data_IF_112109589974
#
_entry.id   IF_112109589974
#
_cell.length_a   1.000
_cell.length_b   1.000
_cell.length_c   1.000
_cell.angle_alpha   90.00
_cell.angle_beta   90.00
_cell.angle_gamma   90.00
#
_symmetry.space_group_name_H-M   'P 1'
#
loop_
_entity.id
_entity.type
_entity.pdbx_description
1 polymer ?
#
# COMPACT_ATOMS: atom_id res chain seq x y z
N UNK A 1 -104.42 -44.28 0.62
CA UNK A 1 -104.90 -42.93 0.34
C UNK A 1 -104.89 -42.95 2.31
N UNK A 2 -105.22 -44.27 2.78
CA UNK A 2 -105.35 -44.25 4.24
C UNK A 2 -103.94 -44.28 4.92
N UNK A 3 -102.86 -45.13 4.55
CA UNK A 3 -101.55 -45.35 4.84
C UNK A 3 -100.92 -43.81 4.91
N UNK A 4 -100.93 -42.57 4.23
CA UNK A 4 -100.65 -41.57 4.23
C UNK A 4 -101.46 -40.52 5.60
N UNK A 5 -102.63 -40.81 5.63
CA UNK A 5 -103.51 -39.70 6.60
C UNK A 5 -102.93 -40.66 8.10
N UNK A 6 -102.37 -41.87 7.86
CA UNK A 6 -102.13 -42.60 9.67
C UNK A 6 -100.19 -41.86 9.76
N UNK A 7 -99.47 -41.83 8.70
CA UNK A 7 -98.31 -41.06 9.00
C UNK A 7 -97.81 -39.73 9.16
N UNK A 8 -99.58 -38.82 8.47
CA UNK A 8 -99.58 -37.09 8.95
C UNK A 8 -100.52 -37.60 10.93
N UNK A 9 -100.90 -38.24 11.19
CA UNK A 9 -101.28 -38.19 12.08
C UNK A 9 -100.41 -38.49 12.99
N UNK A 10 -99.62 -39.62 12.76
CA UNK A 10 -98.45 -39.91 14.23
C UNK A 10 -97.66 -38.79 14.16
N UNK A 11 -97.15 -38.12 12.96
CA UNK A 11 -96.20 -36.64 12.92
C UNK A 11 -97.11 -35.63 14.14
N UNK A 12 -98.49 -35.61 13.88
CA UNK A 12 -98.77 -34.45 14.54
C UNK A 12 -99.02 -34.71 16.37
N UNK A 13 -99.05 -35.87 16.66
CA UNK A 13 -99.04 -36.44 18.12
C UNK A 13 -98.08 -36.97 19.07
N UNK A 14 -97.00 -37.25 18.07
CA UNK A 14 -95.50 -37.56 18.78
C UNK A 14 -94.39 -36.42 18.22
N UNK A 15 -95.02 -35.41 17.46
CA UNK A 15 -94.04 -34.67 16.64
C UNK A 15 -92.70 -35.21 15.58
N UNK A 16 -92.52 -34.76 15.15
CA UNK A 16 -91.12 -35.15 14.09
C UNK A 16 -90.13 -34.56 14.06
N UNK A 17 -89.07 -35.71 15.42
CA UNK A 17 -87.97 -35.28 15.26
C UNK A 17 -87.30 -35.73 13.72
N UNK A 18 -86.64 -33.72 13.28
CA UNK A 18 -86.20 -33.74 12.20
C UNK A 18 -84.29 -33.21 12.60
N UNK A 19 -84.18 -34.13 12.36
CA UNK A 19 -82.66 -34.28 12.76
C UNK A 19 -82.09 -33.26 11.72
N UNK A 20 -81.39 -32.08 11.96
CA UNK A 20 -81.02 -30.92 11.30
C UNK A 20 -79.55 -31.90 9.99
N UNK A 21 -79.81 -32.14 9.19
CA UNK A 21 -78.68 -31.84 8.56
C UNK A 21 -77.62 -30.90 8.01
N UNK A 22 -76.64 -31.33 9.19
CA UNK A 22 -75.36 -30.68 8.85
C UNK A 22 -74.22 -30.67 7.15
N UNK A 23 -74.59 -29.70 6.74
CA UNK A 23 -73.90 -29.38 5.55
C UNK A 23 -72.65 -28.59 5.44
N UNK A 24 -71.34 -29.05 5.24
CA UNK A 24 -70.37 -28.10 5.69
C UNK A 24 -69.57 -27.79 4.30
N UNK A 25 -69.18 -26.48 3.95
CA UNK A 25 -68.73 -26.24 2.92
C UNK A 25 -66.96 -26.39 3.25
N UNK A 26 -66.32 -27.16 3.03
CA UNK A 26 -64.89 -27.83 3.00
C UNK A 26 -64.24 -26.82 2.55
N UNK A 27 -64.33 -25.95 1.24
CA UNK A 27 -63.37 -25.22 0.69
C UNK A 27 -63.49 -23.97 1.67
N UNK A 28 -64.29 -23.19 1.65
CA UNK A 28 -64.45 -21.83 2.68
C UNK A 28 -63.83 -22.23 3.98
N UNK A 29 -63.84 -23.56 4.84
CA UNK A 29 -63.26 -23.76 6.17
C UNK A 29 -61.94 -24.15 5.51
N UNK A 30 -61.47 -24.83 4.78
CA UNK A 30 -59.88 -24.66 4.28
C UNK A 30 -59.46 -23.15 4.04
N UNK A 31 -60.02 -22.35 3.64
CA UNK A 31 -60.00 -20.67 3.43
C UNK A 31 -59.82 -19.93 4.35
N UNK A 32 -60.79 -20.17 5.23
CA UNK A 32 -60.55 -20.05 6.45
C UNK A 32 -59.21 -20.04 7.57
N UNK A 33 -58.94 -21.35 7.44
CA UNK A 33 -57.97 -22.37 7.91
C UNK A 33 -56.80 -21.75 7.27
N UNK A 34 -56.41 -21.17 5.95
CA UNK A 34 -55.21 -21.13 5.35
C UNK A 34 -55.11 -19.53 6.28
N UNK A 35 -56.01 -18.66 6.18
CA UNK A 35 -56.34 -17.12 6.60
C UNK A 35 -55.62 -17.69 7.86
N UNK A 36 -56.36 -17.86 9.09
CA UNK A 36 -55.88 -18.09 10.42
C UNK A 36 -54.65 -18.65 10.73
N UNK A 37 -53.73 -19.79 9.64
CA UNK A 37 -52.44 -20.18 9.87
C UNK A 37 -51.74 -19.39 9.71
N UNK A 38 -51.77 -18.18 9.23
CA UNK A 38 -51.00 -16.82 8.70
C UNK A 38 -50.41 -16.08 10.06
N UNK A 39 -51.69 -16.17 10.80
CA UNK A 39 -51.36 -15.41 12.39
C UNK A 39 -50.80 -16.67 13.09
N UNK A 40 -50.64 -17.96 13.19
CA UNK A 40 -50.06 -19.15 13.87
C UNK A 40 -48.86 -19.49 13.59
N UNK A 41 -48.45 -19.44 12.26
CA UNK A 41 -47.42 -20.01 11.61
C UNK A 41 -46.01 -19.06 12.18
N UNK A 42 -44.88 -19.88 12.40
CA UNK A 42 -43.75 -19.17 13.01
C UNK A 42 -43.01 -19.86 11.53
N UNK A 43 -41.82 -18.87 10.70
CA UNK A 43 -40.82 -19.73 10.04
C UNK A 43 -39.92 -19.90 11.09
N UNK A 44 -39.02 -21.12 11.00
CA UNK A 44 -37.60 -21.29 11.44
C UNK A 44 -36.66 -19.80 11.07
N UNK A 45 -35.61 -20.07 11.90
CA UNK A 45 -34.86 -19.04 12.03
C UNK A 45 -33.38 -19.93 12.59
N UNK A 46 -32.56 -19.39 11.43
CA UNK A 46 -31.38 -20.05 11.40
C UNK A 46 -30.44 -19.59 12.42
N UNK A 47 -29.41 -21.13 12.87
CA UNK A 47 -28.17 -20.05 14.14
C UNK A 47 -26.91 -19.58 12.84
N UNK A 48 -26.47 -18.64 13.45
CA UNK A 48 -25.83 -17.48 13.29
C UNK A 48 -24.26 -17.72 13.86
N UNK A 49 -23.54 -17.48 12.96
CA UNK A 49 -22.37 -16.95 14.07
C UNK A 49 -21.64 -15.87 13.43
N UNK A 50 -20.88 -15.18 14.21
CA UNK A 50 -20.09 -14.07 13.44
C UNK A 50 -18.51 -14.09 14.59
N UNK A 51 -17.79 -13.25 14.18
CA UNK A 51 -16.64 -13.38 14.52
C UNK A 51 -16.03 -12.02 14.40
N UNK A 52 -15.87 -11.31 15.86
CA UNK A 52 -15.36 -9.50 16.11
C UNK A 52 -14.78 -9.57 17.35
N UNK A 53 -13.28 -8.93 17.28
CA UNK A 53 -12.59 -8.47 18.15
C UNK A 53 -12.07 -9.68 18.79
N UNK A 54 -11.41 -10.45 18.19
CA UNK A 54 -11.04 -12.04 18.88
C UNK A 54 -12.48 -12.69 19.62
N UNK A 55 -13.72 -11.97 19.44
CA UNK A 55 -14.64 -12.37 20.28
C UNK A 55 -16.14 -13.57 19.12
N UNK A 56 -16.10 -14.72 19.43
CA UNK A 56 -17.23 -15.43 18.39
C UNK A 56 -18.55 -15.30 19.27
N UNK A 57 -19.69 -14.64 18.20
CA UNK A 57 -20.65 -14.71 18.81
C UNK A 57 -21.76 -15.40 17.90
N UNK A 58 -22.25 -16.58 18.95
CA UNK A 58 -23.30 -17.56 18.45
C UNK A 58 -24.41 -17.12 18.43
N UNK A 59 -25.64 -17.35 17.29
CA UNK A 59 -27.02 -17.43 17.66
C UNK A 59 -27.25 -18.68 17.39
N UNK A 60 -28.64 -19.17 18.52
CA UNK A 60 -29.03 -20.50 18.49
C UNK A 60 -29.87 -20.65 17.52
N UNK A 61 -30.17 -21.30 16.94
CA UNK A 61 -31.61 -21.51 15.68
C UNK A 61 -32.75 -21.59 16.42
N UNK A 62 -34.01 -21.15 15.95
CA UNK A 62 -34.87 -21.07 16.71
C UNK A 62 -36.01 -22.21 16.03
N UNK A 63 -36.93 -22.73 16.46
CA UNK A 63 -37.72 -24.03 15.61
C UNK A 63 -38.58 -23.42 15.18
N UNK A 64 -39.35 -23.45 14.16
CA UNK A 64 -40.37 -22.93 13.40
C UNK A 64 -41.86 -23.71 13.56
N UNK A 65 -42.89 -23.25 13.57
CA UNK A 65 -44.37 -23.58 13.49
C UNK A 65 -44.94 -23.52 12.55
N UNK A 66 -45.62 -24.72 12.30
CA UNK A 66 -46.52 -24.74 11.05
C UNK A 66 -47.84 -25.28 11.48
N UNK A 67 -48.88 -24.74 11.01
CA UNK A 67 -50.36 -25.54 11.30
C UNK A 67 -50.55 -26.58 9.84
N UNK A 68 -51.01 -27.46 10.84
CA UNK A 68 -51.22 -28.87 9.67
C UNK A 68 -53.08 -28.47 9.25
N UNK A 69 -53.05 -28.00 8.26
CA UNK A 69 -54.32 -27.19 7.70
C UNK A 69 -55.35 -28.96 7.10
N UNK A 70 -55.25 -30.00 6.85
CA UNK A 70 -55.79 -30.89 6.60
C UNK A 70 -56.17 -31.72 7.81
N UNK A 71 -55.40 -31.57 8.85
CA UNK A 71 -55.52 -32.59 9.72
C UNK A 71 -56.44 -31.72 11.05
N UNK A 72 -56.33 -30.80 11.19
CA UNK A 72 -57.28 -29.34 11.90
C UNK A 72 -58.54 -29.53 11.33
N UNK A 73 -58.77 -29.22 10.00
CA UNK A 73 -59.93 -29.38 9.26
C UNK A 73 -60.90 -30.83 9.69
N UNK A 74 -59.92 -32.14 9.51
CA UNK A 74 -60.20 -33.44 10.17
C UNK A 74 -61.00 -33.30 11.39
N UNK A 75 -60.63 -32.48 12.08
CA UNK A 75 -61.06 -32.34 13.62
C UNK A 75 -62.11 -31.93 13.73
N UNK A 76 -62.06 -30.24 13.14
CA UNK A 76 -63.34 -29.22 12.97
C UNK A 76 -64.26 -30.31 12.82
N UNK A 77 -64.60 -30.98 11.51
CA UNK A 77 -65.72 -31.40 10.79
C UNK A 77 -65.92 -32.62 12.10
N UNK A 78 -65.43 -33.47 12.50
CA UNK A 78 -65.43 -34.77 13.20
C UNK A 78 -65.94 -33.70 14.82
N UNK A 79 -65.78 -32.59 15.45
CA UNK A 79 -66.39 -32.25 16.35
C UNK A 79 -67.54 -31.22 16.29
N UNK A 80 -67.96 -30.49 14.72
CA UNK A 80 -69.18 -29.88 14.04
C UNK A 80 -70.37 -31.00 14.55
N UNK A 81 -69.77 -32.26 14.21
CA UNK A 81 -71.25 -33.51 13.92
C UNK A 81 -71.47 -33.13 14.99
N UNK A 82 -71.19 -32.70 16.26
CA UNK A 82 -71.89 -33.46 17.81
C UNK A 82 -72.74 -31.79 17.96
N UNK A 83 -73.06 -30.98 17.25
CA UNK A 83 -73.69 -29.82 17.19
C UNK A 83 -73.85 -28.98 18.65
N UNK A 84 -72.60 -29.35 19.23
CA UNK A 84 -72.22 -28.77 20.62
C UNK A 84 -71.44 -27.61 20.14
N UNK A 85 -71.06 -26.59 21.18
CA UNK A 85 -69.93 -25.51 20.80
C UNK A 85 -69.30 -26.46 21.69
N UNK A 86 -67.64 -26.37 20.96
CA UNK A 86 -66.62 -27.48 21.56
C UNK A 86 -65.30 -26.54 20.93
N UNK A 87 -64.31 -26.59 22.16
CA UNK A 87 -62.88 -26.23 21.45
C UNK A 87 -62.02 -27.22 20.40
N UNK A 88 -61.45 -27.05 19.36
CA UNK A 88 -60.26 -27.28 18.62
C UNK A 88 -59.40 -27.33 18.56
N UNK A 89 -58.14 -27.94 19.20
CA UNK A 89 -56.81 -27.75 18.93
C UNK A 89 -56.16 -27.55 17.70
N UNK A 90 -55.75 -26.91 17.31
CA UNK A 90 -55.02 -26.89 16.10
C UNK A 90 -53.82 -27.44 16.23
N UNK A 91 -53.69 -28.54 15.17
CA UNK A 91 -52.68 -29.39 15.00
C UNK A 91 -51.40 -28.71 14.47
N UNK A 92 -50.52 -28.81 14.32
CA UNK A 92 -49.23 -28.23 14.38
C UNK A 92 -47.76 -29.27 14.23
N UNK A 93 -47.35 -28.85 13.47
CA UNK A 93 -45.74 -29.09 13.20
C UNK A 93 -44.42 -28.66 13.48
N UNK A 94 -43.42 -29.21 14.32
CA UNK A 94 -42.25 -28.02 14.41
C UNK A 94 -41.75 -27.98 12.91
N UNK A 95 -41.41 -27.15 12.40
CA UNK A 95 -40.36 -26.75 11.67
C UNK A 95 -39.09 -26.47 11.84
N UNK A 96 -38.28 -27.33 11.17
CA UNK A 96 -36.36 -27.65 11.48
C UNK A 96 -35.74 -26.51 10.73
N UNK A 97 -34.79 -25.40 11.63
CA UNK A 97 -34.29 -24.79 10.91
C UNK A 97 -33.09 -25.38 9.62
N UNK A 98 -32.66 -24.89 8.72
CA UNK A 98 -31.97 -25.30 7.83
C UNK A 98 -30.29 -25.75 8.59
N UNK A 99 -30.02 -24.90 9.33
CA UNK A 99 -28.93 -24.39 10.27
C UNK A 99 -29.20 -24.74 11.91
N UNK A 100 -28.99 -25.73 12.41
CA UNK A 100 -29.19 -26.42 13.69
C UNK A 100 -28.25 -26.12 14.26
N UNK A 101 -28.48 -26.19 15.50
CA UNK A 101 -26.93 -25.93 16.56
C UNK A 101 -26.00 -26.99 16.75
N UNK A 102 -26.15 -27.73 16.02
CA UNK A 102 -25.29 -28.64 16.06
C UNK A 102 -24.21 -28.44 15.17
N UNK A 103 -24.74 -27.50 13.88
CA UNK A 103 -23.84 -26.87 12.76
C UNK A 103 -23.18 -25.90 13.65
N UNK A 104 -23.79 -25.43 14.11
CA UNK A 104 -23.26 -23.88 15.13
C UNK A 104 -22.26 -24.57 16.28
N UNK A 105 -22.17 -25.75 16.95
CA UNK A 105 -21.51 -26.22 17.69
C UNK A 105 -20.50 -26.37 17.08
N UNK A 106 -20.22 -27.26 15.79
CA UNK A 106 -18.87 -27.15 15.08
C UNK A 106 -18.54 -26.68 14.30
N UNK A 107 -19.13 -25.41 14.19
CA UNK A 107 -18.40 -24.05 13.35
C UNK A 107 -17.99 -23.02 14.93
N UNK A 108 -18.25 -23.15 15.70
CA UNK A 108 -17.85 -22.62 16.73
C UNK A 108 -16.14 -22.97 17.37
N UNK A 109 -16.69 -24.28 17.08
CA UNK A 109 -15.34 -24.85 17.31
C UNK A 109 -14.11 -24.80 16.47
N UNK A 110 -14.36 -25.05 15.13
CA UNK A 110 -13.64 -24.54 14.11
C UNK A 110 -13.11 -22.99 13.95
N UNK A 111 -13.83 -22.17 14.30
CA UNK A 111 -13.59 -20.33 14.98
C UNK A 111 -12.90 -20.66 15.67
N UNK A 112 -12.69 -21.36 17.22
CA UNK A 112 -12.04 -21.22 18.31
C UNK A 112 -10.44 -22.17 18.10
N UNK A 113 -10.33 -23.01 16.79
CA UNK A 113 -9.34 -23.82 16.10
C UNK A 113 -8.56 -22.49 15.21
N UNK A 114 -9.46 -21.83 14.36
CA UNK A 114 -8.41 -20.85 13.79
C UNK A 114 -8.12 -19.83 14.46
N UNK A 115 -8.46 -18.89 15.47
CA UNK A 115 -8.55 -18.15 16.55
C UNK A 115 -7.09 -18.33 17.52
N UNK A 116 -6.89 -19.67 17.43
CA UNK A 116 -5.98 -20.22 18.86
C UNK A 116 -4.34 -20.31 18.66
N UNK A 117 -3.89 -19.95 17.30
CA UNK A 117 -2.71 -19.80 16.93
C UNK A 117 -2.19 -18.71 16.08
N UNK A 118 -1.60 -18.17 16.14
CA UNK A 118 -1.15 -16.72 15.41
C UNK A 118 -0.63 -17.47 13.94
N UNK A 119 -0.64 -16.27 12.87
CA UNK A 119 0.02 -16.28 11.84
C UNK A 119 1.09 -15.55 12.11
N UNK A 120 2.41 -16.33 11.65
CA UNK A 120 3.43 -15.72 11.57
C UNK A 120 4.05 -15.76 9.98
N UNK A 121 4.38 -14.16 9.62
CA UNK A 121 4.40 -14.06 8.22
C UNK A 121 6.07 -13.39 8.15
N UNK A 122 7.08 -14.27 7.37
CA UNK A 122 8.60 -13.55 7.40
C UNK A 122 8.83 -13.66 5.61
N UNK A 123 9.88 -12.79 5.82
CA UNK A 123 10.65 -12.36 5.00
C UNK A 123 11.67 -11.85 4.89
N UNK A 124 13.03 -13.02 4.57
CA UNK A 124 14.26 -13.03 5.05
C UNK A 124 14.77 -12.62 6.70
N UNK A 125 15.00 -11.49 6.79
CA UNK A 125 15.19 -11.98 8.56
C UNK A 125 14.35 -11.21 8.99
N UNK A 126 13.56 -10.83 8.33
CA UNK A 126 11.78 -10.17 9.19
C UNK A 126 11.06 -11.05 9.55
N UNK A 127 9.71 -10.73 10.25
CA UNK A 127 9.16 -11.59 11.10
C UNK A 127 8.20 -10.63 11.26
N UNK A 128 6.81 -10.83 10.92
CA UNK A 128 5.65 -9.96 11.55
C UNK A 128 4.73 -11.08 11.90
N UNK A 129 3.97 -10.94 13.89
CA UNK A 129 2.98 -11.83 13.81
C UNK A 129 1.43 -11.02 14.20
N UNK A 130 0.71 -11.76 13.32
CA UNK A 130 -0.49 -11.63 13.30
C UNK A 130 -1.67 -12.36 14.06
N UNK A 131 -2.06 -11.46 15.48
CA UNK A 131 -2.67 -12.58 16.25
C UNK A 131 -4.11 -12.75 16.49
N UNK A 132 -4.64 -13.33 17.52
CA UNK A 132 -6.24 -13.71 17.07
C UNK A 132 -6.92 -12.42 17.00
N UNK A 133 -6.86 -11.66 17.32
CA UNK A 133 -7.50 -9.84 16.98
C UNK A 133 -7.83 -9.79 15.05
N UNK A 134 -6.29 -9.64 15.26
CA UNK A 134 -6.23 -9.40 13.89
C UNK A 134 -6.74 -10.80 12.26
N UNK A 135 -6.52 -11.71 12.99
CA UNK A 135 -7.23 -13.20 12.11
C UNK A 135 -8.48 -12.92 12.04
N UNK A 136 -8.92 -12.39 13.85
CA UNK A 136 -10.48 -12.73 13.53
C UNK A 136 -11.36 -11.39 12.80
N UNK A 137 -10.22 -10.01 12.69
CA UNK A 137 -10.90 -9.49 11.91
C UNK A 137 -11.03 -9.35 10.52
N UNK A 138 -9.81 -10.30 9.68
CA UNK A 138 -9.99 -11.08 8.66
C UNK A 138 -10.98 -12.16 7.93
N UNK A 139 -12.00 -13.05 9.23
CA UNK A 139 -12.64 -13.57 8.78
C UNK A 139 -13.97 -12.93 8.67
N UNK A 140 -14.51 -13.96 7.82
CA UNK A 140 -16.29 -13.82 7.38
C UNK A 140 -16.70 -14.76 7.82
N UNK A 141 -18.22 -15.34 8.08
CA UNK A 141 -18.97 -16.54 8.33
C UNK A 141 -20.27 -16.10 7.12
N UNK A 142 -20.17 -17.21 6.21
CA UNK A 142 -21.43 -17.54 5.74
C UNK A 142 -21.97 -18.33 5.16
N UNK A 143 -23.18 -17.96 5.74
CA UNK A 143 -24.26 -19.65 5.86
C UNK A 143 -24.59 -20.11 4.24
N UNK A 144 -24.35 -21.14 3.87
CA UNK A 144 -24.48 -21.36 2.90
C UNK A 144 -24.85 -23.54 2.63
N UNK A 145 -25.85 -23.44 2.17
CA UNK A 145 -25.58 -25.32 1.55
C UNK A 145 -26.00 -26.04 2.82
N UNK A 146 -27.01 -25.35 3.78
CA UNK A 146 -26.83 -25.56 4.83
C UNK A 146 -26.00 -25.78 6.47
N UNK A 147 -24.69 -24.91 5.91
CA UNK A 147 -23.67 -24.76 6.71
C UNK A 147 -23.28 -23.66 6.94
N UNK A 148 -22.10 -23.29 7.99
CA UNK A 148 -21.41 -22.05 7.98
C UNK A 148 -20.23 -22.65 7.78
N UNK A 149 -19.71 -21.19 6.63
CA UNK A 149 -18.49 -21.46 6.26
C UNK A 149 -17.53 -20.04 6.61
N UNK A 150 -16.24 -20.52 6.31
CA UNK A 150 -15.39 -19.82 6.49
C UNK A 150 -14.79 -19.31 5.70
N UNK A 151 -14.51 -18.07 5.12
CA UNK A 151 -14.17 -16.73 4.50
C UNK A 151 -13.02 -16.13 4.83
N UNK A 152 -12.07 -15.63 3.86
CA UNK A 152 -11.27 -14.42 4.55
C UNK A 152 -11.66 -13.03 3.97
N UNK A 153 -11.95 -11.66 4.22
CA UNK A 153 -12.54 -10.85 3.60
C UNK A 153 -11.34 -10.14 3.21
N UNK A 154 -10.98 -10.26 1.67
CA UNK A 154 -10.42 -10.12 0.74
C UNK A 154 -10.43 -8.48 0.46
N UNK A 155 -10.98 -7.42 1.07
CA UNK A 155 -10.70 -5.95 1.10
C UNK A 155 -9.77 -5.79 2.50
N UNK A 156 -10.15 -6.73 3.56
CA UNK A 156 -9.59 -6.30 5.02
C UNK A 156 -7.63 -7.16 4.22
N UNK A 157 -8.07 -7.79 3.74
CA UNK A 157 -6.61 -8.77 3.58
C UNK A 157 -5.58 -8.44 2.64
N UNK A 158 -6.44 -6.81 1.42
CA UNK A 158 -5.43 -6.54 0.83
C UNK A 158 -4.60 -5.27 1.24
N UNK A 159 -5.42 -4.77 2.43
CA UNK A 159 -5.17 -3.48 3.35
C UNK A 159 -3.74 -3.88 4.17
N UNK A 160 -3.81 -4.85 4.57
CA UNK A 160 -3.43 -5.93 5.53
C UNK A 160 -2.13 -5.89 4.28
N UNK A 161 -2.09 -6.85 3.23
CA UNK A 161 -0.80 -6.63 2.43
C UNK A 161 -0.56 -5.47 2.25
N UNK A 162 -0.95 -4.37 1.89
CA UNK A 162 -0.56 -2.96 1.21
C UNK A 162 0.57 -2.67 2.46
N UNK A 163 -0.01 -2.61 4.07
CA UNK A 163 1.04 -2.45 5.24
C UNK A 163 2.54 -3.41 5.20
N UNK A 164 2.05 -4.63 5.08
CA UNK A 164 3.27 -5.23 4.47
C UNK A 164 3.98 -4.50 3.40
N UNK A 165 3.86 -4.92 2.64
CA UNK A 165 4.39 -4.13 1.54
C UNK A 165 5.09 -3.09 1.72
N UNK A 166 4.50 -1.76 2.09
CA UNK A 166 5.05 -0.84 2.87
C UNK A 166 6.31 -1.52 3.74
N UNK A 167 6.88 -2.01 3.98
CA UNK A 167 7.85 -2.23 4.95
C UNK A 167 8.77 -3.30 3.87
N UNK A 168 8.56 -3.78 3.15
CA UNK A 168 9.11 -4.80 2.78
C UNK A 168 9.42 -4.45 1.08
N UNK A 169 8.48 -3.48 0.51
CA UNK A 169 9.15 -2.71 -0.55
C UNK A 169 10.42 -1.84 -0.46
N UNK A 170 11.28 -2.04 -1.67
CA UNK A 170 12.17 -0.92 -1.33
C UNK A 170 13.11 -1.65 -2.67
N UNK A 171 13.06 -0.25 -3.41
CA UNK A 171 13.83 -0.21 -4.80
C UNK A 171 15.79 -0.58 -4.54
N UNK A 172 15.49 -0.87 -5.68
CA UNK A 172 17.45 -1.18 -6.03
C UNK A 172 18.17 -0.52 -5.93
N UNK A 173 19.55 -0.49 -5.73
CA UNK A 173 20.58 0.97 -5.60
C UNK A 173 21.79 0.00 -6.52
N UNK A 174 22.12 1.13 -7.57
CA UNK A 174 23.14 0.67 -8.46
C UNK A 174 24.23 0.78 -7.63
N UNK A 175 25.40 -0.01 -8.06
CA UNK A 175 26.81 0.46 -7.07
C UNK A 175 27.42 1.39 -7.53
N UNK A 176 28.34 1.49 -7.11
CA UNK A 176 29.20 3.05 -6.82
C UNK A 176 30.36 2.39 -7.99
N UNK A 177 30.72 3.18 -8.68
CA UNK A 177 32.20 2.87 -9.40
C UNK A 177 33.03 3.87 -9.23
N UNK A 178 34.24 3.38 -9.84
CA UNK A 178 35.45 4.09 -10.31
C UNK A 178 35.56 4.19 -11.66
N UNK A 179 36.44 4.90 -12.64
CA UNK A 179 37.03 4.62 -13.56
C UNK A 179 38.12 4.91 -13.00
N UNK A 180 39.73 4.14 -14.05
CA UNK A 180 40.67 4.63 -13.58
C UNK A 180 41.78 3.50 -14.18
N UNK A 181 43.01 4.24 -14.71
CA UNK A 181 43.57 3.61 -15.45
C UNK A 181 42.97 3.00 -16.65
N UNK A 182 41.65 3.47 -17.49
CA UNK A 182 40.90 3.00 -18.73
C UNK A 182 40.28 1.76 -18.17
N UNK A 183 40.04 1.48 -16.99
CA UNK A 183 39.02 0.46 -16.19
C UNK A 183 38.22 0.89 -14.96
N UNK A 184 36.89 0.35 -15.01
CA UNK A 184 35.80 0.45 -14.18
C UNK A 184 36.24 -0.55 -13.34
N UNK A 185 36.42 0.06 -11.92
CA UNK A 185 36.12 -0.72 -10.40
C UNK A 185 34.48 -0.33 -9.86
N UNK A 186 34.25 -1.70 -9.03
CA UNK A 186 33.12 -1.59 -7.89
C UNK A 186 33.77 -1.22 -6.75
N UNK A 187 33.13 0.16 -6.24
CA UNK A 187 33.62 0.67 -5.28
C UNK A 187 32.83 0.80 -3.73
N UNK A 188 31.52 0.02 -4.45
CA UNK A 188 30.70 0.45 -3.33
C UNK A 188 29.26 -1.11 -4.31
N UNK A 189 29.68 -2.05 -3.72
CA UNK A 189 27.76 -2.81 -4.39
C UNK A 189 27.19 -2.41 -4.35
N UNK A 190 26.13 -2.84 -5.50
CA UNK A 190 24.70 -2.63 -5.53
C UNK A 190 23.77 -2.97 -4.38
N UNK A 191 22.67 -2.53 -4.24
CA UNK A 191 21.81 -3.10 -2.93
C UNK A 191 20.33 -3.85 -3.86
N UNK A 192 20.43 -4.89 -3.53
CA UNK A 192 18.78 -5.54 -4.32
C UNK A 192 17.53 -5.07 -3.18
N UNK A 193 16.55 -4.33 -4.10
CA UNK A 193 15.39 -4.45 -3.37
C UNK A 193 14.52 -5.52 -3.34
N UNK A 194 13.14 -5.21 -2.90
CA UNK A 194 12.00 -6.36 -3.06
C UNK A 194 11.37 -5.56 -3.44
N UNK A 195 10.03 -6.39 -3.94
CA UNK A 195 8.30 -5.86 -4.50
C UNK A 195 7.80 -7.59 -4.03
N UNK A 196 6.34 -6.92 -2.43
CA UNK A 196 5.62 -7.63 -2.66
C UNK A 196 4.78 -8.43 -3.40
N UNK A 197 4.70 -9.66 -3.66
CA UNK A 197 4.00 -10.29 -5.13
C UNK A 197 2.52 -10.08 -4.50
N UNK A 198 1.28 -9.06 -4.84
CA UNK A 198 0.29 -9.16 -3.79
C UNK A 198 -0.81 -10.21 -4.08
N UNK A 199 -0.69 -10.59 -5.67
CA UNK A 199 -1.87 -11.67 -5.46
C UNK A 199 -1.58 -13.01 -4.90
N UNK A 200 -0.29 -13.21 -4.78
CA UNK A 200 -0.31 -14.75 -4.69
C UNK A 200 0.08 -14.29 -2.96
N UNK A 201 0.63 -13.31 -2.45
CA UNK A 201 0.47 -12.72 -1.16
C UNK A 201 -1.17 -13.00 -0.48
N UNK A 202 -1.80 -12.05 -1.20
CA UNK A 202 -3.20 -12.71 -0.58
C UNK A 202 -3.95 -14.06 -0.44
N UNK A 203 -3.79 -14.75 -1.88
CA UNK A 203 -3.77 -16.31 -2.12
C UNK A 203 -3.30 -17.22 -0.76
N UNK A 204 -1.69 -17.18 -0.74
CA UNK A 204 -1.30 -18.03 0.54
C UNK A 204 -1.92 -17.71 1.69
N UNK A 205 -2.04 -16.00 1.93
CA UNK A 205 -2.47 -16.22 3.78
C UNK A 205 -3.93 -16.82 3.42
N UNK A 206 -4.86 -16.46 2.54
CA UNK A 206 -6.48 -17.03 2.73
C UNK A 206 -6.04 -18.50 2.56
N UNK A 207 -5.40 -19.26 1.67
CA UNK A 207 -5.16 -20.43 1.86
C UNK A 207 -5.08 -21.05 3.22
N UNK A 208 -3.93 -20.23 3.99
CA UNK A 208 -3.60 -20.69 5.26
C UNK A 208 -4.20 -20.74 6.38
N UNK A 209 -5.41 -19.28 6.37
CA UNK A 209 -5.83 -18.94 7.35
C UNK A 209 -7.47 -20.05 7.35
N UNK A 210 -7.33 -20.47 6.08
CA UNK A 210 -8.35 -21.70 5.43
C UNK A 210 -8.28 -22.93 5.64
N UNK A 211 -7.04 -23.35 6.01
CA UNK A 211 -6.72 -24.81 5.62
C UNK A 211 -6.41 -25.55 6.78
N UNK A 212 -6.46 -25.03 7.85
CA UNK A 212 -5.72 -25.44 9.11
C UNK A 212 -6.22 -25.79 10.87
N UNK A 213 -5.87 -26.64 11.21
CA UNK A 213 -6.40 -27.24 12.88
C UNK A 213 -4.34 -27.33 13.35
N UNK A 214 -4.87 -26.73 14.32
CA UNK A 214 -3.90 -26.58 15.26
C UNK A 214 -2.18 -26.88 15.13
N UNK A 215 -1.35 -25.79 14.99
CA UNK A 215 -0.15 -25.68 15.29
C UNK A 215 0.25 -24.01 14.40
N UNK A 216 1.17 -23.35 15.18
CA UNK A 216 1.49 -21.70 15.06
C UNK A 216 1.72 -21.93 13.19
N UNK A 217 1.10 -21.05 12.83
CA UNK A 217 0.91 -20.96 10.96
C UNK A 217 1.97 -20.03 10.57
N UNK A 218 3.28 -20.67 9.65
CA UNK A 218 3.84 -19.61 9.23
C UNK A 218 4.29 -19.56 7.50
N UNK A 219 3.85 -18.30 7.41
CA UNK A 219 3.42 -17.85 5.40
C UNK A 219 5.47 -17.48 5.35
N UNK A 220 5.80 -17.67 4.37
CA UNK A 220 6.75 -17.04 3.77
C UNK A 220 6.01 -15.87 2.44
N UNK A 221 6.67 -14.69 2.55
CA UNK A 221 5.90 -13.69 1.92
C UNK A 221 6.84 -13.37 0.06
N UNK A 222 5.48 -14.11 -1.02
CA UNK A 222 5.93 -13.89 -2.78
C UNK A 222 6.85 -12.59 -1.85
N UNK A 223 8.03 -12.34 -2.89
CA UNK A 223 8.41 -11.03 -2.98
C UNK A 223 9.49 -11.18 -4.25
N UNK A 224 8.92 -10.26 -5.16
CA UNK A 224 10.31 -10.26 -6.29
C UNK A 224 11.59 -9.76 -5.97
N UNK A 225 12.31 -10.09 -6.50
CA UNK A 225 13.61 -9.42 -5.95
C UNK A 225 14.23 -8.56 -7.18
N UNK A 226 13.96 -6.87 -6.81
CA UNK A 226 14.45 -5.89 -7.83
C UNK A 226 16.06 -5.97 -7.79
N UNK A 227 16.60 -6.17 -8.56
CA UNK A 227 18.25 -6.19 -8.96
C UNK A 227 17.96 -4.61 -9.49
N UNK A 228 19.54 -4.09 -9.35
CA UNK A 228 20.19 -3.05 -9.97
C UNK A 228 20.43 -3.52 -11.48
N UNK A 229 20.56 -2.72 -12.29
CA UNK A 229 20.63 -2.63 -13.54
C UNK A 229 22.07 -3.27 -13.98
N UNK A 230 23.39 -2.42 -12.91
CA UNK A 230 24.77 -2.58 -13.52
C UNK A 230 24.97 -3.31 -12.29
N UNK A 231 25.50 -3.95 -12.63
CA UNK A 231 26.66 -5.70 -11.83
C UNK A 231 27.67 -5.74 -12.42
N UNK A 232 28.30 -6.67 -12.18
CA UNK A 232 29.96 -6.79 -12.34
C UNK A 232 29.81 -7.57 -14.10
N UNK A 233 28.93 -8.05 -14.37
CA UNK A 233 29.04 -8.66 -15.86
C UNK A 233 28.34 -7.58 -16.68
N UNK A 234 28.11 -6.48 -15.95
CA UNK A 234 27.62 -5.87 -17.64
C UNK A 234 28.33 -4.54 -17.11
N UNK A 235 29.48 -4.25 -16.72
CA UNK A 235 30.48 -2.94 -16.71
C UNK A 235 30.74 -2.76 -18.12
N UNK A 236 31.45 -4.15 -19.11
CA UNK A 236 32.05 -3.68 -20.00
C UNK A 236 30.48 -3.32 -21.23
N UNK A 237 29.37 -3.02 -20.88
CA UNK A 237 28.39 -2.86 -21.77
C UNK A 237 28.14 -1.60 -21.34
N UNK A 238 28.15 -0.67 -20.17
CA UNK A 238 28.13 0.72 -19.83
C UNK A 238 28.39 1.56 -20.89
N UNK A 239 29.75 1.59 -21.70
CA UNK A 239 30.14 2.44 -22.39
C UNK A 239 30.54 3.97 -21.63
N UNK A 240 31.46 3.77 -20.74
CA UNK A 240 32.33 4.33 -20.29
C UNK A 240 33.54 4.09 -20.05
N UNK A 241 34.25 4.90 -21.07
CA UNK A 241 35.85 5.11 -21.99
C UNK A 241 36.42 6.36 -21.92
N UNK A 242 35.95 7.78 -21.65
CA UNK A 242 36.21 8.84 -22.01
C UNK A 242 35.95 9.87 -21.07
N UNK A 243 36.60 11.41 -20.92
CA UNK A 243 35.79 12.30 -20.13
C UNK A 243 35.14 13.18 -21.02
N UNK A 244 33.84 12.94 -20.23
CA UNK A 244 32.63 13.96 -20.99
C UNK A 244 33.20 15.33 -20.73
N UNK A 245 32.90 15.71 -19.53
CA UNK A 245 33.49 17.37 -18.72
C UNK A 245 33.86 17.01 -17.57
N UNK A 246 34.40 18.28 -16.93
CA UNK A 246 35.10 18.72 -15.67
C UNK A 246 34.60 19.68 -15.14
N UNK A 247 34.34 19.84 -13.68
CA UNK A 247 33.93 20.75 -13.55
C UNK A 247 34.42 21.18 -12.16
N UNK A 248 35.11 21.98 -11.69
CA UNK A 248 36.11 22.60 -10.35
C UNK A 248 35.73 23.78 -9.41
N UNK A 249 35.81 23.58 -8.68
CA UNK A 249 35.88 24.87 -7.58
C UNK A 249 36.56 25.16 -6.33
N UNK A 250 36.63 25.64 -6.00
CA UNK A 250 38.06 26.44 -4.93
C UNK A 250 37.38 26.05 -3.60
N UNK A 251 37.47 25.58 -2.52
CA UNK A 251 37.72 26.23 -1.33
C UNK A 251 38.53 26.91 -0.26
N UNK A 252 39.32 26.93 -1.41
CA UNK A 252 40.43 27.64 -0.21
C UNK A 252 40.03 29.02 0.65
N UNK A 253 40.45 29.10 2.06
CA UNK A 253 39.74 29.74 2.89
C UNK A 253 38.56 29.38 3.54
N UNK A 254 37.70 28.47 2.80
CA UNK A 254 36.62 28.47 3.45
C UNK A 254 36.84 27.84 5.21
N UNK A 255 35.90 28.16 6.35
CA UNK A 255 35.80 27.99 7.18
C UNK A 255 35.52 26.05 7.31
N UNK A 256 35.92 25.56 8.79
CA UNK A 256 35.80 24.24 8.80
C UNK A 256 34.02 23.68 8.63
N UNK A 257 33.68 24.24 8.95
CA UNK A 257 32.21 23.63 8.96
C UNK A 257 31.57 23.60 7.32
N UNK A 258 32.15 24.28 6.50
CA UNK A 258 32.00 24.39 4.96
C UNK A 258 32.68 23.73 4.38
N UNK A 259 34.32 22.98 4.85
CA UNK A 259 34.78 22.32 3.93
C UNK A 259 33.97 20.63 4.56
N UNK A 260 33.88 20.29 5.75
CA UNK A 260 32.77 19.32 6.45
C UNK A 260 31.49 19.23 5.48
N UNK A 261 30.79 20.17 4.99
CA UNK A 261 29.95 19.78 4.28
C UNK A 261 30.22 20.00 2.81
N UNK A 262 31.05 20.37 2.37
CA UNK A 262 31.35 20.38 1.44
C UNK A 262 31.88 18.58 0.83
N UNK A 263 32.78 18.23 1.60
CA UNK A 263 32.85 16.65 2.08
C UNK A 263 31.49 15.78 2.00
N UNK A 264 30.71 16.08 3.11
CA UNK A 264 29.55 15.07 3.13
C UNK A 264 28.87 15.16 1.85
N UNK A 265 28.85 16.25 0.96
CA UNK A 265 28.05 16.45 -0.28
C UNK A 265 28.85 15.85 -1.26
N UNK A 266 29.70 15.74 -1.59
CA UNK A 266 30.66 14.95 -2.35
C UNK A 266 30.65 13.75 -2.21
N UNK A 267 30.60 13.26 -0.92
CA UNK A 267 30.74 11.80 -0.65
C UNK A 267 29.06 11.09 -1.43
N UNK A 268 28.31 11.82 -1.41
CA UNK A 268 27.08 11.45 -2.14
C UNK A 268 27.01 11.42 -3.09
N UNK A 269 28.03 11.85 -4.01
CA UNK A 269 28.16 12.33 -5.50
C UNK A 269 28.98 11.38 -5.96
N UNK A 270 30.16 10.81 -5.67
CA UNK A 270 31.46 10.12 -5.97
C UNK A 270 30.75 9.00 -6.37
N UNK A 271 31.29 8.43 -7.34
CA UNK A 271 30.88 7.20 -8.25
C UNK A 271 29.35 6.81 -8.33
N UNK A 272 28.71 7.75 -8.44
CA UNK A 272 26.93 7.51 -9.56
C UNK A 272 27.25 7.66 -10.35
N UNK A 273 26.07 6.56 -11.15
CA UNK A 273 26.13 6.00 -12.02
C UNK A 273 24.33 6.71 -12.82
N UNK A 274 24.65 7.74 -13.74
CA UNK A 274 23.67 8.00 -14.59
C UNK A 274 22.87 7.20 -15.67
N UNK A 275 21.85 6.51 -15.92
CA UNK A 275 21.14 5.85 -16.71
C UNK A 275 20.86 7.02 -18.49
N UNK A 276 21.23 6.24 -19.17
CA UNK A 276 20.55 6.65 -20.71
C UNK A 276 19.52 7.09 -20.69
N UNK A 277 18.94 8.49 -20.91
CA UNK A 277 17.79 8.85 -20.58
C UNK A 277 17.63 9.37 -19.68
N UNK A 278 17.90 9.14 -18.38
CA UNK A 278 17.82 9.54 -16.70
C UNK A 278 17.61 11.24 -16.52
N UNK A 279 16.91 11.63 -16.25
CA UNK A 279 17.36 13.05 -15.45
C UNK A 279 17.95 12.86 -14.00
N UNK A 280 19.14 13.67 -14.00
CA UNK A 280 19.45 13.72 -12.80
C UNK A 280 19.30 14.71 -11.99
N UNK A 281 18.97 14.75 -10.74
CA UNK A 281 18.36 15.71 -10.20
C UNK A 281 20.04 15.72 -8.52
N UNK A 282 20.26 17.05 -8.31
CA UNK A 282 21.02 16.88 -7.44
C UNK A 282 20.72 16.87 -6.02
N UNK A 283 19.55 17.24 -5.34
CA UNK A 283 18.83 17.28 -4.17
C UNK A 283 18.59 15.62 -4.61
N UNK A 284 18.16 15.21 -5.34
CA UNK A 284 17.61 13.46 -4.76
C UNK A 284 18.85 12.72 -4.52
N UNK A 285 19.40 13.22 -5.52
CA UNK A 285 20.95 12.03 -5.17
C UNK A 285 22.05 12.48 -3.81
N UNK A 286 21.53 14.07 -3.22
CA UNK A 286 22.23 14.32 -1.91
C UNK A 286 21.59 13.72 -1.29
N UNK A 287 20.24 13.58 -0.93
CA UNK A 287 19.10 13.00 0.13
C UNK A 287 18.95 14.30 1.32
N UNK A 288 19.14 13.57 2.17
CA UNK A 288 18.57 14.47 3.76
C UNK A 288 20.28 14.76 4.15
N UNK A 289 19.56 16.20 4.25
CA UNK A 289 20.81 17.07 4.88
C UNK A 289 20.91 17.43 6.50
N UNK A 290 21.69 16.07 7.42
CA UNK A 290 21.73 16.11 8.49
C UNK A 290 23.06 15.63 9.42
N UNK A 291 22.95 15.50 10.27
CA UNK A 291 24.05 15.04 11.21
C UNK A 291 24.56 13.64 10.61
N UNK A 292 23.30 12.65 10.64
CA UNK A 292 23.47 11.26 9.95
C UNK A 292 24.06 11.01 8.90
N UNK A 293 24.10 11.92 8.11
CA UNK A 293 24.35 11.66 6.70
C UNK A 293 25.68 12.83 6.74
N UNK A 294 26.54 12.92 7.95
CA UNK A 294 27.64 13.55 7.77
C UNK A 294 28.14 15.49 7.77
N UNK A 295 26.75 16.07 7.92
CA UNK A 295 26.58 17.28 7.62
C UNK A 295 26.47 18.34 8.44
N UNK A 296 26.93 19.14 8.94
CA UNK A 296 26.99 20.10 10.15
C UNK A 296 26.48 20.91 10.08
N UNK A 297 25.91 21.96 11.03
CA UNK A 297 25.13 23.25 10.67
C UNK A 297 26.28 24.18 10.53
N UNK A 298 26.05 25.26 9.13
CA UNK A 298 26.72 26.08 8.44
C UNK A 298 25.95 27.33 7.64
N UNK A 299 26.54 28.54 7.77
CA UNK A 299 25.82 29.75 7.29
C UNK A 299 25.65 29.16 5.73
N UNK A 300 24.39 29.66 5.27
CA UNK A 300 23.71 29.78 3.66
C UNK A 300 22.37 30.67 3.57
N UNK A 301 22.67 30.77 2.53
CA UNK A 301 22.07 32.21 1.94
C UNK A 301 20.20 31.68 2.26
N UNK A 302 19.65 32.06 2.54
CA UNK A 302 18.21 32.15 2.97
C UNK A 302 17.33 33.33 2.45
N UNK A 303 16.65 33.46 1.08
CA UNK A 303 16.56 34.13 0.85
C UNK A 303 17.52 35.78 0.08
N UNK A 304 17.60 36.78 1.00
CA UNK A 304 18.43 37.93 0.85
C UNK A 304 18.97 38.12 2.21
N UNK A 305 19.57 37.05 2.78
CA UNK A 305 20.12 36.83 4.22
C UNK A 305 21.10 35.41 4.20
N UNK A 306 21.84 35.52 5.35
CA UNK A 306 22.51 34.31 6.16
C UNK A 306 22.28 34.38 6.66
N UNK A 307 22.01 32.76 7.29
CA UNK A 307 21.57 31.96 8.00
C UNK A 307 22.11 30.95 8.41
N UNK A 308 21.87 30.07 9.71
CA UNK A 308 22.58 28.70 9.96
C UNK A 308 22.12 27.62 9.84
N UNK A 309 22.17 27.03 9.26
CA UNK A 309 21.44 25.94 8.45
C UNK A 309 22.15 24.40 8.43
N UNK A 310 21.57 23.25 8.32
CA UNK A 310 22.60 22.18 8.41
C UNK A 310 23.02 22.50 6.65
N UNK A 311 24.10 22.16 6.34
CA UNK A 311 24.69 21.65 5.41
C UNK A 311 25.06 23.18 4.72
N UNK A 312 24.90 24.00 5.37
CA UNK A 312 25.59 25.48 4.89
C UNK A 312 26.98 25.41 4.07
N UNK A 313 26.97 25.50 2.80
CA UNK A 313 28.04 25.28 1.75
C UNK A 313 27.78 24.82 0.49
N UNK A 314 26.76 23.67 1.04
CA UNK A 314 26.52 22.26 -0.26
C UNK A 314 26.35 22.37 -1.77
N UNK A 315 25.58 24.25 -1.99
CA UNK A 315 25.86 25.28 -3.43
C UNK A 315 27.33 24.85 -4.35
N UNK A 316 28.29 24.56 -3.02
CA UNK A 316 29.77 24.36 -3.91
C UNK A 316 29.48 22.97 -4.80
N UNK A 317 28.96 22.29 -4.24
CA UNK A 317 29.01 20.83 -4.72
C UNK A 317 28.32 20.97 -5.50
N UNK A 318 26.86 21.60 -5.59
CA UNK A 318 26.22 21.54 -7.09
C UNK A 318 26.63 22.62 -7.85
N UNK A 319 27.43 23.74 -7.40
CA UNK A 319 27.84 24.31 -8.50
C UNK A 319 29.06 23.68 -9.13
N UNK A 320 29.98 22.61 -9.22
CA UNK A 320 30.37 21.81 -9.15
C UNK A 320 30.31 20.64 -10.13
N UNK A 321 29.17 20.11 -9.93
CA UNK A 321 28.60 19.49 -10.77
C UNK A 321 27.90 19.61 -12.06
N UNK A 322 27.13 21.12 -12.01
CA UNK A 322 26.65 21.80 -12.68
C UNK A 322 27.97 22.38 -13.77
N UNK A 323 29.09 22.83 -13.19
CA UNK A 323 30.14 22.54 -14.15
C UNK A 323 30.35 21.72 -15.25
N UNK A 324 30.61 20.18 -14.26
CA UNK A 324 30.75 19.39 -15.00
C UNK A 324 29.95 18.83 -16.39
N UNK A 325 29.06 18.81 -16.07
CA UNK A 325 27.34 18.65 -16.70
C UNK A 325 27.25 19.78 -17.99
N UNK A 326 27.50 21.45 -17.66
CA UNK A 326 27.85 21.83 -18.67
C UNK A 326 28.75 21.96 -19.54
N UNK A 327 30.25 21.49 -18.49
CA UNK A 327 31.47 21.26 -20.39
C UNK A 327 31.20 19.87 -21.00
N UNK A 328 30.31 19.29 -20.31
CA UNK A 328 29.49 17.70 -21.19
C UNK A 328 29.19 18.12 -22.26
N UNK A 329 28.28 19.00 -22.03
CA UNK A 329 27.65 19.83 -23.22
C UNK A 329 25.94 18.85 -22.46
N UNK A 330 25.81 18.44 -21.61
CA UNK A 330 24.34 17.93 -21.19
C UNK A 330 23.16 18.86 -21.05
N UNK A 331 22.17 18.44 -21.58
CA UNK A 331 21.05 19.08 -21.52
C UNK A 331 20.46 19.41 -19.66
N UNK A 332 21.10 21.19 -19.45
CA UNK A 332 20.53 21.17 -18.20
C UNK A 332 18.93 21.75 -18.10
N UNK A 333 18.30 21.17 -16.93
CA UNK A 333 16.79 21.11 -17.49
C UNK A 333 16.24 22.11 -16.46
N UNK A 334 17.33 21.95 -15.12
CA UNK A 334 16.92 22.81 -13.94
C UNK A 334 18.16 23.61 -13.25
N UNK A 335 18.26 25.35 -13.49
CA UNK A 335 19.20 25.89 -13.16
C UNK A 335 19.03 27.11 -12.58
N UNK A 336 19.37 26.95 -11.40
CA UNK A 336 19.48 27.97 -10.53
C UNK A 336 20.68 29.19 -10.32
N UNK A 337 20.81 30.39 -10.43
CA UNK A 337 21.70 30.98 -9.62
C UNK A 337 22.04 31.30 -7.93
N UNK A 338 23.10 32.22 -7.48
CA UNK A 338 22.99 33.05 -6.97
C UNK A 338 21.96 34.22 -6.87
N UNK A 339 21.73 34.53 -5.65
CA UNK A 339 20.79 35.49 -5.54
C UNK A 339 21.42 36.88 -5.86
N UNK A 340 23.10 37.17 -5.81
CA UNK A 340 24.24 37.67 -5.56
C UNK A 340 25.10 37.11 -6.04
N UNK A 341 26.06 38.27 -6.84
CA UNK A 341 27.62 37.64 -7.12
C UNK A 341 28.43 37.24 -6.03
N UNK A 342 29.18 36.29 -6.45
CA UNK A 342 30.11 35.16 -5.39
C UNK A 342 31.17 35.23 -5.99
N UNK A 343 32.23 36.01 -5.40
CA UNK A 343 33.59 35.99 -6.52
C UNK A 343 34.16 34.62 -6.32
N UNK A 344 34.27 34.12 -4.96
CA UNK A 344 35.05 32.84 -4.73
C UNK A 344 34.80 31.42 -5.62
N UNK A 345 33.66 31.72 -6.45
CA UNK A 345 33.03 30.85 -7.66
C UNK A 345 33.66 31.02 -8.59
N UNK A 346 34.22 32.63 -9.09
CA UNK A 346 35.02 32.99 -10.32
C UNK A 346 36.29 31.53 -10.20
N UNK A 347 37.00 31.08 -9.65
CA UNK A 347 38.35 30.36 -9.87
C UNK A 347 37.60 28.99 -10.37
N UNK A 348 38.26 28.60 -11.38
CA UNK A 348 38.05 27.74 -12.36
C UNK A 348 36.44 27.98 -13.03
N UNK A 349 35.70 29.03 -13.14
CA UNK A 349 34.53 29.66 -13.14
C UNK A 349 33.89 28.81 -15.09
N UNK A 350 35.12 29.24 -15.76
CA UNK A 350 35.18 28.83 -17.17
C UNK A 350 35.67 27.48 -17.44
N UNK A 351 35.91 26.73 -16.58
CA UNK A 351 36.61 25.35 -16.96
C UNK A 351 37.79 25.65 -16.98
N UNK A 352 38.13 24.86 -18.36
CA UNK A 352 39.49 24.83 -19.34
C UNK A 352 40.06 26.04 -19.60
N UNK A 353 38.77 27.31 -19.80
CA UNK A 353 39.44 28.26 -20.30
C UNK A 353 39.74 29.34 -19.68
N UNK A 354 39.64 29.31 -17.86
CA UNK A 354 40.69 30.08 -17.27
C UNK A 354 39.10 30.15 -15.56
N UNK A 355 39.58 31.22 -15.13
CA UNK A 355 38.77 32.07 -14.15
C UNK A 355 37.75 32.89 -14.87
N UNK A 356 36.92 32.75 -14.16
CA UNK A 356 35.52 33.95 -14.75
C UNK A 356 33.95 33.78 -14.25
N UNK A 357 32.98 34.86 -13.84
CA UNK A 357 32.01 34.68 -13.38
C UNK A 357 30.60 33.97 -13.85
N UNK A 358 30.10 33.69 -13.79
CA UNK A 358 28.56 33.45 -13.85
C UNK A 358 28.28 31.64 -14.69
N UNK A 359 28.79 31.06 -13.97
CA UNK A 359 28.75 29.54 -13.84
C UNK A 359 28.70 28.83 -12.31
N UNK A 360 27.77 29.34 -11.71
CA UNK A 360 27.18 28.73 -10.33
C UNK A 360 25.90 28.13 -10.40
N UNK A 361 25.71 27.30 -9.30
CA UNK A 361 25.09 26.80 -9.40
C UNK A 361 24.34 26.65 -8.05
N UNK A 362 22.89 27.20 -7.33
CA UNK A 362 22.86 27.34 -6.18
C UNK A 362 21.48 26.14 -6.10
N UNK A 363 21.22 25.43 -4.74
CA UNK A 363 20.41 24.72 -4.52
C UNK A 363 19.89 25.33 -3.24
N UNK A 364 18.53 24.82 -3.32
CA UNK A 364 17.62 24.38 -1.47
C UNK A 364 17.07 23.49 -1.53
N UNK A 365 17.12 22.55 -1.00
CA UNK A 365 16.39 21.09 -0.69
C UNK A 365 14.50 21.36 -0.56
N UNK A 366 14.01 20.76 -1.38
CA UNK A 366 12.62 21.17 -1.74
C UNK A 366 12.06 21.94 -2.41
N UNK A 367 12.90 23.08 -2.81
CA UNK A 367 12.24 24.43 -3.74
C UNK A 367 13.27 24.46 -5.26
N UNK A 368 14.85 25.18 -4.88
CA UNK A 368 15.66 25.09 -6.27
C UNK A 368 16.69 23.56 -6.07
N UNK A 369 16.77 23.11 -7.55
CA UNK A 369 17.78 21.98 -7.70
C UNK A 369 18.55 21.98 -9.02
N UNK A 370 19.30 21.52 -9.42
CA UNK A 370 19.92 21.50 -10.24
C UNK A 370 19.76 19.94 -11.26
N UNK A 371 19.10 20.13 -12.08
CA UNK A 371 18.81 19.26 -12.92
C UNK A 371 19.49 19.24 -14.03
N UNK A 372 19.90 17.94 -14.73
CA UNK A 372 20.33 17.52 -16.42
C UNK A 372 19.77 16.26 -17.04
N UNK A 373 19.44 15.87 -17.71
CA UNK A 373 19.33 14.74 -18.40
C UNK A 373 20.51 14.11 -19.17
N UNK A 374 20.68 12.69 -19.28
CA UNK A 374 22.06 12.54 -20.13
C UNK A 374 20.94 11.47 -21.21
N UNK A 375 21.38 12.35 -22.17
CA UNK A 375 20.92 12.29 -23.97
C UNK A 375 21.93 11.75 -24.98
N UNK A 376 23.24 10.73 -23.87
CA UNK A 376 24.51 10.34 -25.15
C UNK A 376 23.79 8.84 -25.11
N UNK A 377 22.89 8.42 -24.34
CA UNK A 377 22.30 6.96 -25.08
C UNK A 377 23.33 5.64 -24.52
N UNK A 378 24.79 5.98 -23.46
CA UNK A 378 25.29 5.27 -23.00
C UNK A 378 25.14 5.78 -21.25
N UNK A 379 25.34 4.84 -20.25
CA UNK A 379 25.32 5.42 -19.01
C UNK A 379 26.86 6.58 -19.08
N UNK A 380 26.75 7.50 -17.68
CA UNK A 380 27.53 8.35 -17.22
C UNK A 380 27.85 7.56 -15.84
N UNK A 381 29.13 7.91 -15.61
CA UNK A 381 29.96 7.90 -14.28
C UNK A 381 30.33 9.45 -13.65
N UNK A 382 29.80 10.12 -12.70
CA UNK A 382 30.16 10.68 -12.00
C UNK A 382 31.07 10.59 -11.07
N UNK A 383 31.82 11.02 -11.29
CA UNK A 383 33.67 10.57 -9.91
C UNK A 383 33.91 11.90 -9.17
N UNK A 384 34.18 12.31 -8.05
CA UNK A 384 34.41 13.45 -7.34
C UNK A 384 35.31 13.39 -6.45
N UNK A 385 36.61 13.97 -6.50
CA UNK A 385 37.26 14.48 -5.58
C UNK A 385 37.71 15.88 -4.99
N UNK A 386 38.12 15.26 -4.11
CA UNK A 386 38.01 16.77 -3.00
C UNK A 386 39.60 16.82 -2.41
N UNK A 387 40.57 17.89 -2.93
CA UNK A 387 41.45 17.21 -2.61
C UNK A 387 41.58 18.75 -1.48
N UNK A 388 42.13 18.27 -0.23
CA UNK A 388 42.01 19.40 1.19
C UNK A 388 43.50 20.41 1.31
N UNK A 389 44.66 19.38 -0.46
CA UNK A 389 45.95 19.98 0.27
C UNK A 389 46.19 21.25 -0.87
N UNK A 390 45.36 20.88 -1.94
CA UNK A 390 44.88 21.69 -3.20
C UNK A 390 44.02 23.36 -2.81
N UNK A 391 43.27 22.56 -1.82
CA UNK A 391 41.84 23.12 -1.28
C UNK A 391 41.05 23.21 -2.91
N UNK A 392 40.45 22.13 -3.96
CA UNK A 392 40.12 22.23 -4.77
C UNK A 392 39.03 21.13 -4.55
N UNK A 393 37.69 21.34 -5.27
CA UNK A 393 37.07 20.12 -5.48
C UNK A 393 36.82 19.92 -7.12
N UNK A 394 36.82 18.61 -7.44
CA UNK A 394 36.91 18.47 -9.15
C UNK A 394 35.71 17.51 -9.44
N UNK A 395 34.65 17.56 -9.71
CA UNK A 395 33.39 16.67 -10.63
C UNK A 395 34.20 16.04 -12.14
N UNK A 396 34.57 14.64 -12.38
CA UNK A 396 34.48 14.28 -13.73
C UNK A 396 33.12 13.81 -14.08
N UNK A 397 32.89 13.60 -15.02
CA UNK A 397 31.53 13.13 -16.14
C UNK A 397 32.48 12.24 -16.75
N UNK A 398 32.72 10.64 -16.59
CA UNK A 398 32.95 9.59 -17.89
C UNK A 398 32.03 9.46 -18.46
N UNK A 399 31.92 8.78 -19.69
CA UNK A 399 31.00 8.31 -20.39
C UNK A 399 31.46 7.44 -21.92
N UNK A 400 30.58 7.65 -22.85
CA UNK A 400 30.36 8.16 -24.31
C UNK A 400 30.03 9.30 -25.57
N UNK A 401 30.86 10.34 -25.76
CA UNK A 401 30.16 11.06 -26.34
C UNK A 401 29.63 10.91 -28.09
N UNK A 402 28.28 10.28 -27.87
CA UNK A 402 27.98 9.99 -29.71
C UNK A 402 27.74 10.95 -30.55
N UNK A 403 28.21 12.57 -30.60
CA UNK A 403 28.12 13.54 -31.25
C UNK A 403 29.15 14.46 -31.18
N UNK A 404 30.13 14.52 -30.22
CA UNK A 404 31.28 15.00 -30.12
C UNK A 404 30.82 16.19 -30.22
N UNK A 405 30.10 16.92 -29.13
CA UNK A 405 29.67 17.84 -28.64
C UNK A 405 31.35 18.77 -28.30
N UNK A 406 30.72 19.86 -28.51
CA UNK A 406 31.61 21.12 -28.09
C UNK A 406 30.85 22.32 -27.63
N UNK A 407 31.33 22.54 -26.71
CA UNK A 407 30.46 23.76 -25.70
C UNK A 407 31.66 25.02 -26.20
N UNK A 408 30.71 26.08 -26.18
CA UNK A 408 31.33 27.34 -26.59
C UNK A 408 30.59 28.45 -25.47
N UNK A 409 31.77 29.39 -24.79
CA UNK A 409 30.86 30.24 -24.28
C UNK A 409 31.50 31.68 -24.50
N UNK A 410 29.76 32.38 -24.25
CA UNK A 410 30.44 33.82 -24.77
C UNK A 410 30.17 35.03 -23.77
N UNK A 411 30.99 35.75 -23.67
CA UNK A 411 30.64 36.69 -22.13
C UNK A 411 31.85 36.06 -20.96
N UNK A 412 31.88 36.55 -19.46
CA UNK A 412 30.74 37.10 -19.13
C UNK A 412 30.48 38.43 -19.66
N UNK A 413 29.28 38.96 -19.67
CA UNK A 413 28.82 39.92 -19.49
C UNK A 413 28.19 40.89 -18.37
N UNK A 414 29.66 41.82 -17.81
CA UNK A 414 28.98 42.55 -16.44
C UNK A 414 28.28 43.39 -16.70
N UNK A 415 26.76 43.68 -16.35
CA UNK A 415 26.03 44.80 -16.36
C UNK A 415 25.14 45.11 -14.96
N UNK A 416 24.73 46.35 -14.87
CA UNK A 416 24.13 46.99 -13.84
C UNK A 416 24.48 46.26 -12.06
N UNK A 417 25.99 47.15 -12.00
CA UNK A 417 26.76 46.78 -10.75
C UNK A 417 25.86 47.29 -9.77
N UNK A 418 25.33 46.27 -8.38
CA UNK A 418 25.46 47.03 -7.76
C UNK A 418 26.07 46.67 -6.60
N UNK A 419 27.28 47.81 -5.87
CA UNK A 419 27.87 47.80 -4.81
C UNK A 419 27.27 47.16 -3.56
N UNK A 420 28.15 45.80 -2.97
CA UNK A 420 27.51 45.37 -1.51
C UNK A 420 27.16 46.62 -0.60
N UNK A 421 26.03 46.75 0.36
CA UNK A 421 26.20 47.43 1.48
C UNK A 421 27.03 48.02 2.33
N UNK A 422 27.45 49.20 2.86
CA UNK A 422 28.47 49.06 3.19
C UNK A 422 28.74 48.91 5.18
N UNK A 423 27.53 48.76 5.70
CA UNK A 423 27.21 47.94 6.82
C UNK A 423 26.89 46.51 6.82
N UNK A 424 27.53 45.54 7.06
CA UNK A 424 27.38 44.18 7.32
C UNK A 424 26.02 44.09 8.01
N UNK A 425 24.82 43.62 7.30
CA UNK A 425 23.41 43.24 7.93
C UNK A 425 23.79 41.96 8.98
N UNK A 426 24.07 42.30 9.97
CA UNK A 426 24.39 40.58 11.01
C UNK A 426 23.24 40.82 11.75
N UNK A 427 22.08 40.15 11.50
CA UNK A 427 20.88 39.52 12.52
C UNK A 427 20.88 38.47 12.60
#
# INVERSE_FOLDING_TARGET
MLARIERLWQVWNEGLDIAPQLIIDEQQLQQYLVQMSSEVNIPPRDAALSIAYAKIIATPAEPGLQVLIAETRNDIILGLNTLNPQQVALRTRTLEPGINDTVLATAEQQARDLLAAPLVLTHNDQQWVWNAEQIADLLAVEARDGGLHFNVNTDLLEREVERLAVTIDSGSAEPRLRFAAGNLYVVQEGQIGWRVQHPETMEVISQTLTASTATTRTVQIPAERISPQVTPDTLATLGINELLGEGRSSFAGSAAYRITNIKAGAARMDGVLIAPGEEFSFNTQLGEVNERNGFVEGYAVVGNRTKLEWGGGVCQDSTTVFRAAFWAGLPITEWHPHPFYISWYDRFGLGPYGDGAGLDAAIYTGLNDLRFVNDTGKWILMQVDVNEASQVMSVQLYGTDPNNRTVQIEGPYITNEIAAPSTACLY
#
